data_IF_182353333779
#
_entry.id   IF_182353333779
#
_cell.length_a   1.000
_cell.length_b   1.000
_cell.length_c   1.000
_cell.angle_alpha   90.00
_cell.angle_beta   90.00
_cell.angle_gamma   90.00
#
_symmetry.space_group_name_H-M   'P 1'
#
loop_
_entity.id
_entity.type
_entity.pdbx_description
1 polymer ?
#
# COMPACT_ATOMS: atom_id res chain seq x y z
N UNK A 1 -24.99 -13.07 -19.66
CA UNK A 1 -23.49 -13.78 -19.29
C UNK A 1 -23.00 -11.68 -19.95
N UNK A 2 -23.59 -11.18 -18.41
CA UNK A 2 -23.21 -9.43 -18.57
C UNK A 2 -21.49 -9.29 -18.70
N UNK A 3 -21.10 -8.99 -19.48
CA UNK A 3 -19.87 -8.93 -19.05
C UNK A 3 -20.17 -7.15 -18.72
N UNK A 4 -19.59 -6.66 -17.44
CA UNK A 4 -19.44 -5.61 -16.77
C UNK A 4 -18.32 -5.26 -16.96
N UNK A 5 -18.23 -4.50 -18.56
CA UNK A 5 -16.74 -3.73 -18.67
C UNK A 5 -16.80 -2.43 -17.33
N UNK A 6 -15.50 -2.99 -16.48
CA UNK A 6 -15.15 -1.79 -15.45
C UNK A 6 -14.37 -0.51 -16.10
N UNK A 7 -15.09 0.39 -16.02
CA UNK A 7 -14.31 1.68 -16.69
C UNK A 7 -13.21 1.62 -15.74
N UNK A 8 -11.73 1.16 -15.64
CA UNK A 8 -10.45 0.95 -15.70
C UNK A 8 -9.68 2.49 -15.71
N UNK A 9 -9.64 3.27 -15.35
CA UNK A 9 -8.78 4.45 -15.90
C UNK A 9 -7.69 4.36 -15.13
N UNK A 10 -6.34 3.94 -15.39
CA UNK A 10 -5.21 3.83 -15.02
C UNK A 10 -4.68 5.74 -14.51
N UNK A 11 -4.92 5.39 -12.92
CA UNK A 11 -4.54 6.92 -12.57
C UNK A 11 -3.07 6.76 -11.51
N UNK A 12 -2.43 7.45 -11.84
CA UNK A 12 -1.18 8.04 -11.45
C UNK A 12 -1.05 8.54 -9.96
N UNK A 13 -1.34 7.00 -8.62
CA UNK A 13 -1.72 6.85 -7.73
C UNK A 13 -0.73 8.12 -6.73
N UNK A 14 0.27 8.41 -7.71
CA UNK A 14 1.31 9.55 -6.53
C UNK A 14 0.68 10.62 -6.34
N UNK A 15 0.36 11.19 -7.93
CA UNK A 15 -0.57 12.81 -7.30
C UNK A 15 -1.47 13.02 -5.83
N UNK A 16 -1.84 11.67 -5.69
CA UNK A 16 -2.80 10.99 -5.01
C UNK A 16 -2.47 11.50 -2.94
N UNK A 17 -1.46 10.77 -3.27
CA UNK A 17 -0.19 10.56 -1.93
C UNK A 17 0.64 11.72 -1.48
N UNK A 18 0.67 11.76 -0.43
CA UNK A 18 1.72 13.06 0.21
C UNK A 18 3.01 11.87 0.48
N UNK A 19 4.14 12.35 -0.07
CA UNK A 19 5.32 11.66 0.98
C UNK A 19 5.78 12.66 2.01
N UNK A 20 5.90 11.89 2.79
CA UNK A 20 6.59 13.30 4.09
C UNK A 20 7.46 12.11 4.64
N UNK A 21 8.78 12.39 3.73
CA UNK A 21 10.43 12.61 4.22
C UNK A 21 10.72 13.53 4.54
N UNK A 22 10.11 14.34 5.75
CA UNK A 22 11.45 15.63 6.19
C UNK A 22 13.09 14.65 6.47
N UNK A 23 13.81 15.03 5.38
CA UNK A 23 15.28 14.61 6.27
C UNK A 23 15.34 15.56 7.48
N UNK A 24 15.79 14.88 8.33
CA UNK A 24 16.24 15.45 9.22
C UNK A 24 17.59 16.11 9.20
N UNK A 25 17.54 17.62 9.31
CA UNK A 25 18.26 18.76 9.20
C UNK A 25 18.94 18.41 10.88
N UNK A 26 19.78 18.35 11.61
CA UNK A 26 20.38 18.27 13.06
C UNK A 26 19.63 18.75 13.89
N UNK A 27 18.46 19.87 13.34
CA UNK A 27 17.82 20.57 14.42
C UNK A 27 15.79 20.10 14.03
N UNK A 28 15.67 19.08 13.62
CA UNK A 28 14.62 18.83 13.20
C UNK A 28 13.21 17.99 14.35
N UNK A 29 12.64 19.01 14.24
CA UNK A 29 11.43 18.39 15.80
C UNK A 29 10.78 16.83 14.92
N UNK A 30 10.98 15.82 15.59
CA UNK A 30 10.35 14.51 15.27
C UNK A 30 8.62 14.95 14.53
N UNK A 31 8.59 14.16 13.03
CA UNK A 31 7.45 14.28 12.55
C UNK A 31 6.47 13.54 13.08
N UNK A 32 5.35 14.09 13.59
CA UNK A 32 4.36 13.09 14.23
C UNK A 32 3.25 13.18 13.16
N UNK A 33 3.03 12.00 12.86
CA UNK A 33 1.45 11.33 12.15
C UNK A 33 0.56 11.09 13.06
N UNK A 34 -0.66 11.63 13.34
CA UNK A 34 -2.09 11.63 13.39
C UNK A 34 -2.96 10.98 12.55
N UNK A 35 -2.71 10.77 11.66
CA UNK A 35 -3.48 10.67 10.25
C UNK A 35 -3.44 9.27 9.91
N UNK A 36 -4.54 8.59 9.43
CA UNK A 36 -4.67 7.33 9.03
C UNK A 36 -3.63 7.23 7.64
N UNK A 37 -2.78 6.58 7.34
CA UNK A 37 -2.06 6.28 6.33
C UNK A 37 -1.27 5.34 6.09
N UNK A 38 -0.16 5.35 4.87
CA UNK A 38 0.44 3.70 4.87
C UNK A 38 2.11 4.63 5.11
N UNK A 39 2.76 3.52 5.91
CA UNK A 39 4.28 3.70 6.19
C UNK A 39 4.89 1.87 5.08
N UNK A 40 6.64 2.69 4.64
CA UNK A 40 7.08 1.19 3.60
C UNK A 40 8.57 1.67 4.25
N UNK A 41 8.55 0.36 4.84
CA UNK A 41 10.40 0.03 5.04
C UNK A 41 11.22 0.69 3.91
N UNK A 42 11.99 0.93 3.85
CA UNK A 42 12.75 2.18 2.78
C UNK A 42 13.96 1.15 3.08
N UNK A 43 14.80 -0.20 3.51
CA UNK A 43 15.63 -0.84 3.47
C UNK A 43 15.89 -2.10 4.42
N UNK A 44 16.71 -2.27 4.71
CA UNK A 44 17.02 -3.79 5.50
C UNK A 44 16.33 -5.10 4.99
N UNK A 45 16.00 -5.99 5.28
CA UNK A 45 15.36 -7.14 5.49
C UNK A 45 14.00 -7.13 5.09
N UNK A 46 13.68 -6.47 5.18
CA UNK A 46 11.86 -6.11 5.04
C UNK A 46 11.56 -4.97 3.83
N UNK A 47 12.79 -4.41 3.44
CA UNK A 47 12.75 -3.27 2.28
C UNK A 47 11.50 -3.68 1.28
N UNK A 48 10.18 -2.52 1.33
CA UNK A 48 9.10 -2.63 0.71
C UNK A 48 8.28 -2.92 0.86
N UNK A 49 8.01 -3.32 2.62
CA UNK A 49 7.21 -3.96 2.91
C UNK A 49 6.04 -2.39 3.20
N UNK A 50 4.76 -2.75 3.18
CA UNK A 50 3.94 -2.00 3.09
C UNK A 50 2.79 -2.40 4.68
N UNK A 51 2.78 -0.71 5.52
CA UNK A 51 2.02 -1.12 6.46
C UNK A 51 0.98 -0.26 6.68
N UNK A 52 -0.33 -0.63 6.74
CA UNK A 52 -1.47 0.24 7.06
C UNK A 52 -1.31 0.76 8.51
N UNK A 53 -1.51 2.06 8.75
CA UNK A 53 -1.59 3.36 10.09
C UNK A 53 -2.64 3.53 10.59
N UNK A 54 -3.29 3.26 11.40
CA UNK A 54 -4.98 3.70 11.96
C UNK A 54 -4.56 4.54 13.21
N UNK A 55 -3.17 4.49 13.87
CA UNK A 55 -2.98 4.87 14.93
C UNK A 55 -1.83 5.90 14.92
N UNK A 56 -1.71 7.27 15.98
CA UNK A 56 -0.43 8.28 15.84
C UNK A 56 0.88 7.80 16.38
N UNK A 57 1.77 8.00 15.68
CA UNK A 57 3.43 7.47 15.30
C UNK A 57 3.89 8.60 15.49
N UNK A 58 5.26 7.94 15.34
CA UNK A 58 6.91 8.95 15.17
C UNK A 58 7.58 7.78 13.99
N UNK A 59 7.48 8.36 12.92
CA UNK A 59 8.31 7.16 11.76
C UNK A 59 9.75 7.90 12.40
N UNK A 60 10.50 6.30 11.73
CA UNK A 60 12.32 6.96 11.89
C UNK A 60 12.57 7.03 10.35
N UNK A 61 13.81 7.10 10.42
CA UNK A 61 14.75 7.46 9.02
C UNK A 61 14.53 6.23 8.39
N UNK A 62 14.37 4.65 8.65
CA UNK A 62 14.06 3.68 7.67
C UNK A 62 12.47 3.54 7.58
N UNK A 63 11.74 4.44 7.83
CA UNK A 63 10.14 4.85 7.34
C UNK A 63 9.91 5.68 6.67
N UNK A 64 9.01 5.06 5.73
CA UNK A 64 8.53 6.36 4.66
C UNK A 64 6.95 6.10 4.76
N UNK A 65 6.10 7.39 4.61
CA UNK A 65 4.72 7.69 4.57
C UNK A 65 3.92 8.10 3.87
N UNK A 66 2.95 7.73 3.41
CA UNK A 66 2.04 8.02 2.20
C UNK A 66 1.14 8.47 3.01
N UNK A 67 0.77 9.52 2.68
CA UNK A 67 -0.69 10.35 3.63
C UNK A 67 -1.44 10.48 2.07
N UNK A 68 -2.62 10.05 2.14
CA UNK A 68 -3.95 10.08 0.77
C UNK A 68 -3.93 11.77 0.95
N UNK A 69 -4.17 11.96 -0.45
CA UNK A 69 -4.84 13.56 -0.67
C UNK A 69 -6.32 13.61 -0.87
N UNK A 70 -6.75 12.49 -1.27
CA UNK A 70 -7.89 12.02 -1.58
C UNK A 70 -8.45 11.16 -0.45
N UNK A 71 -10.26 11.18 -0.76
CA UNK A 71 -10.59 9.44 0.06
C UNK A 71 -10.12 7.57 -0.72
N UNK A 72 -9.49 7.13 -0.38
CA UNK A 72 -8.88 6.03 -0.67
C UNK A 72 -9.08 4.98 0.69
N UNK A 73 -9.80 4.25 0.22
CA UNK A 73 -9.63 2.69 1.05
C UNK A 73 -7.78 2.23 0.82
N UNK A 74 -7.34 2.81 2.34
CA UNK A 74 -5.74 2.42 2.61
C UNK A 74 -5.30 1.13 2.31
N UNK A 75 -6.65 0.46 3.19
CA UNK A 75 -6.11 -1.17 3.14
C UNK A 75 -6.15 -1.66 1.74
N UNK A 76 -7.25 -1.53 0.95
CA UNK A 76 -6.96 -1.80 -0.72
C UNK A 76 -5.77 -1.33 -1.43
N UNK A 77 -5.50 0.00 -1.15
CA UNK A 77 -3.95 0.68 -2.06
C UNK A 77 -3.13 -0.38 -1.51
N UNK A 78 -3.01 -0.41 -0.04
CA UNK A 78 -1.78 -1.44 0.66
C UNK A 78 -1.96 -2.50 -0.58
N UNK A 79 -3.04 -3.30 -0.64
CA UNK A 79 -2.69 -4.64 -1.37
C UNK A 79 -2.47 -4.17 -2.88
N UNK A 80 -2.75 -3.41 -3.72
CA UNK A 80 -2.02 -3.04 -4.75
C UNK A 80 -0.64 -2.56 -4.97
N UNK A 81 -0.33 -2.01 -3.92
CA UNK A 81 1.06 -1.81 -4.01
C UNK A 81 1.97 -2.56 -3.69
N UNK A 82 1.98 -3.44 -2.66
CA UNK A 82 2.72 -4.58 -1.82
C UNK A 82 3.47 -5.49 -3.29
N UNK A 83 2.43 -5.85 -4.17
CA UNK A 83 3.32 -6.92 -4.82
C UNK A 83 4.14 -6.40 -6.13
N UNK A 84 4.34 -5.05 -6.16
CA UNK A 84 4.63 -3.74 -7.27
C UNK A 84 6.05 -3.90 -6.33
N UNK A 85 6.14 -3.57 -5.41
CA UNK A 85 6.99 -3.23 -4.22
C UNK A 85 8.13 -4.15 -4.13
N UNK A 86 7.71 -5.29 -4.06
CA UNK A 86 7.99 -6.63 -3.78
C UNK A 86 8.68 -6.78 -5.43
N UNK A 87 8.66 -6.99 -6.07
CA UNK A 87 8.78 -7.06 -7.59
C UNK A 87 10.15 -6.30 -8.05
N UNK A 88 9.98 -4.84 -7.25
CA UNK A 88 10.86 -3.77 -7.77
C UNK A 88 12.05 -4.01 -6.46
N UNK A 89 11.72 -4.49 -5.43
CA UNK A 89 12.94 -4.55 -4.70
C UNK A 89 13.95 -6.22 -4.79
N UNK A 90 13.16 -7.09 -5.73
CA UNK A 90 14.04 -8.34 -5.86
C UNK A 90 14.54 -7.86 -6.84
N UNK A 91 14.13 -7.00 -7.93
CA UNK A 91 15.12 -6.22 -9.29
C UNK A 91 16.54 -6.40 -9.38
N UNK A 92 16.77 -5.52 -7.81
CA UNK A 92 17.82 -4.61 -7.37
C UNK A 92 18.64 -5.18 -6.47
N UNK A 93 18.87 -6.99 -6.63
CA UNK A 93 19.86 -7.70 -5.35
C UNK A 93 19.61 -6.84 -3.72
N UNK A 94 19.69 -7.65 -3.21
CA UNK A 94 19.40 -8.42 -2.00
C UNK A 94 19.81 -7.06 -0.99
N UNK A 95 20.08 -6.05 -0.91
CA UNK A 95 20.29 -4.80 0.09
C UNK A 95 19.62 -3.74 -0.96
N UNK A 96 18.21 -3.99 -1.31
CA UNK A 96 17.72 -2.91 -2.08
C UNK A 96 17.23 -1.71 -0.84
N UNK A 97 17.00 -0.46 -1.42
CA UNK A 97 16.62 0.73 -0.91
C UNK A 97 15.83 1.25 -1.47
N UNK A 98 14.09 1.70 -0.86
CA UNK A 98 13.29 1.81 -1.63
C UNK A 98 13.33 3.72 -1.69
N UNK A 99 13.74 4.68 -2.23
CA UNK A 99 13.14 6.15 -2.17
C UNK A 99 12.06 6.52 -2.08
N UNK A 100 11.98 7.69 -2.29
CA UNK A 100 10.77 8.25 -2.49
C UNK A 100 10.27 8.74 -3.63
N UNK A 101 11.66 8.64 -4.61
CA UNK A 101 11.15 8.71 -6.06
C UNK A 101 11.16 7.50 -6.70
N UNK A 102 11.11 6.27 -6.07
CA UNK A 102 10.90 4.92 -6.19
C UNK A 102 9.61 5.05 -6.17
N UNK A 103 8.83 5.52 -4.80
CA UNK A 103 7.63 5.12 -4.76
C UNK A 103 6.82 6.10 -5.32
N UNK A 104 7.65 7.41 -6.06
CA UNK A 104 6.96 8.26 -6.80
C UNK A 104 6.56 7.77 -8.39
N UNK A 105 7.14 6.74 -8.79
CA UNK A 105 6.75 5.85 -10.09
C UNK A 105 6.22 4.68 -10.19
N UNK A 106 5.16 4.51 -8.89
CA UNK A 106 4.30 3.36 -8.88
C UNK A 106 3.19 4.39 -9.61
N UNK A 107 2.62 2.90 -10.62
CA UNK A 107 1.03 3.28 -11.21
C UNK A 107 0.09 2.48 -10.24
N UNK A 108 -1.21 2.65 -10.15
CA UNK A 108 -2.27 1.63 -9.70
C UNK A 108 -3.61 2.06 -10.23
N UNK A 109 -3.89 1.20 -10.67
CA UNK A 109 -5.38 1.21 -11.61
C UNK A 109 -6.52 1.81 -10.25
N UNK A 110 -6.62 2.78 -10.41
CA UNK A 110 -8.00 2.90 -8.94
C UNK A 110 -9.50 3.22 -9.94
N UNK A 111 -10.36 2.08 -9.54
CA UNK A 111 -11.79 2.20 -10.06
C UNK A 111 -12.43 4.09 -9.47
N UNK A 112 -13.20 3.88 -10.97
CA UNK A 112 -14.11 5.48 -11.26
C UNK A 112 -15.33 4.75 -11.12
N UNK A 113 -16.37 6.05 -10.79
CA UNK A 113 -17.63 5.65 -11.24
C UNK A 113 -17.88 6.32 -12.90
N UNK A 114 -19.35 6.07 -13.21
CA UNK A 114 -19.69 6.84 -14.05
C UNK A 114 -19.54 8.17 -14.82
N UNK A 115 -19.08 8.67 -13.85
CA UNK A 115 -18.85 10.15 -13.80
C UNK A 115 -16.94 10.28 -13.89
N UNK A 116 -16.26 9.84 -13.60
CA UNK A 116 -15.00 9.54 -13.66
C UNK A 116 -14.32 9.68 -12.27
N UNK A 117 -15.45 9.79 -10.73
CA UNK A 117 -15.13 10.39 -9.54
C UNK A 117 -14.52 9.01 -8.80
N UNK A 118 -13.58 8.84 -8.14
CA UNK A 118 -12.94 7.83 -7.37
C UNK A 118 -14.51 6.72 -6.64
N UNK A 119 -14.09 5.59 -7.19
CA UNK A 119 -15.69 4.57 -6.67
C UNK A 119 -14.74 3.84 -5.24
N UNK A 120 -15.13 4.67 -4.07
CA UNK A 120 -14.77 4.05 -2.53
C UNK A 120 -15.28 2.74 -2.14
N UNK A 121 -17.01 2.32 -3.00
CA UNK A 121 -17.73 1.63 -2.49
C UNK A 121 -17.38 -0.01 -3.67
N UNK A 122 -16.79 0.29 -4.76
CA UNK A 122 -15.71 -0.45 -5.17
C UNK A 122 -14.40 -0.91 -5.01
N UNK A 123 -13.61 -0.21 -4.30
CA UNK A 123 -12.56 -0.80 -3.45
C UNK A 123 -12.76 -1.29 -2.47
N UNK A 124 -13.68 -0.96 -1.69
CA UNK A 124 -13.93 -1.65 0.05
C UNK A 124 -14.89 -3.15 -0.37
N UNK A 125 -15.81 -3.25 -1.97
CA UNK A 125 -16.14 -4.45 -2.34
C UNK A 125 -14.80 -5.66 -2.42
N UNK A 126 -13.91 -4.69 -3.31
CA UNK A 126 -12.67 -5.67 -3.70
C UNK A 126 -11.60 -6.40 -2.45
N UNK A 127 -11.58 -4.90 -1.79
CA UNK A 127 -10.38 -5.29 -0.62
C UNK A 127 -11.00 -6.64 0.22
N UNK A 128 -12.73 -6.33 0.45
CA UNK A 128 -13.73 -7.34 1.31
C UNK A 128 -13.78 -8.79 0.78
N UNK A 129 -13.80 -8.79 -0.64
CA UNK A 129 -13.61 -10.48 -1.24
C UNK A 129 -12.11 -10.64 -1.01
N UNK A 130 -11.07 -10.06 -1.58
CA UNK A 130 -10.22 -10.65 -1.25
C UNK A 130 -9.67 -10.92 0.33
N UNK A 131 -9.81 -9.84 1.68
CA UNK A 131 -9.80 -10.64 2.16
C UNK A 131 -10.63 -11.81 2.87
N UNK A 132 -11.22 -12.03 2.98
CA UNK A 132 -11.96 -13.28 2.92
C UNK A 132 -11.83 -14.69 1.98
N UNK A 133 -10.71 -14.15 0.85
CA UNK A 133 -10.04 -15.36 -0.07
C UNK A 133 -8.37 -15.47 1.19
N UNK A 134 -8.21 -14.67 1.89
CA UNK A 134 -6.66 -14.50 2.87
C UNK A 134 -7.50 -15.80 3.32
N UNK A 135 -8.45 -15.47 4.59
CA UNK A 135 -9.08 -16.06 5.30
C UNK A 135 -9.33 -17.56 4.95
N UNK A 136 -10.01 -17.60 3.93
CA UNK A 136 -10.08 -19.22 3.75
C UNK A 136 -8.43 -19.60 3.65
N UNK A 137 -7.66 -19.49 2.16
CA UNK A 137 -5.97 -20.11 2.28
C UNK A 137 -5.64 -19.96 3.76
N UNK A 138 -5.60 -18.95 4.75
CA UNK A 138 -5.09 -19.25 6.06
C UNK A 138 -5.84 -20.54 7.09
N UNK A 139 -7.17 -20.51 6.92
CA UNK A 139 -7.52 -21.79 7.46
C UNK A 139 -7.18 -23.26 6.65
N UNK A 140 -7.09 -23.52 5.16
CA UNK A 140 -6.36 -24.44 4.69
C UNK A 140 -5.17 -24.60 5.33
N UNK A 141 -4.05 -23.30 4.98
CA UNK A 141 -2.70 -23.78 5.63
C UNK A 141 -2.74 -24.46 6.78
N UNK A 142 -3.61 -23.75 7.93
CA UNK A 142 -4.12 -24.64 9.32
C UNK A 142 -4.60 -25.46 9.37
N UNK A 143 -5.40 -26.43 8.93
CA UNK A 143 -5.91 -27.68 8.17
C UNK A 143 -5.08 -28.76 8.10
N UNK A 144 -4.22 -28.00 6.43
CA UNK A 144 -2.78 -28.98 6.34
C UNK A 144 -1.69 -29.21 7.45
N UNK A 145 -1.37 -28.22 8.37
CA UNK A 145 -0.67 -28.12 9.31
C UNK A 145 -0.91 -29.46 9.95
N UNK A 146 -2.29 -29.24 10.48
CA UNK A 146 -2.61 -30.13 11.89
C UNK A 146 -2.48 -31.50 11.14
N UNK A 147 -2.55 -32.30 9.34
CA UNK A 147 -2.74 -33.57 9.31
C UNK A 147 -1.50 -33.84 8.49
N UNK A 148 -0.38 -32.83 8.39
CA UNK A 148 0.59 -33.15 7.95
C UNK A 148 1.33 -33.83 9.34
N UNK A 149 1.81 -34.89 8.88
CA UNK A 149 2.55 -36.45 9.85
C UNK A 149 4.14 -36.43 9.22
#
# INVERSE_FOLDING_TARGET
MLLIFWCISPIVLIPLLIFSSEKNSKNSKKVYVSEECLTWTKDGAKCGTIFHRDYEFYPNDHCGVLIPKVELNLKWVRQQIQPILYNQVIAKDAQGMLYEEQMANIEVDIPVDDNGEIDLAIQNKIYSEYYKLIQIKKNLENILEKYSI
#
